data_IF_883375496666
#
_entry.id   IF_883375496666
#
_cell.length_a   1.000
_cell.length_b   1.000
_cell.length_c   1.000
_cell.angle_alpha   90.00
_cell.angle_beta   90.00
_cell.angle_gamma   90.00
#
_symmetry.space_group_name_H-M   'P 1'
#
loop_
_entity.id
_entity.type
_entity.pdbx_description
1 polymer ?
#
# COMPACT_ATOMS: atom_id res chain seq x y z
N UNK A 1 38.50 57.49 22.30
CA UNK A 1 37.38 57.74 23.88
C UNK A 1 36.09 57.86 23.00
N UNK A 2 35.72 57.24 22.18
CA UNK A 2 33.92 57.39 21.98
C UNK A 2 33.20 56.07 22.75
N UNK A 3 32.29 56.57 23.75
CA UNK A 3 31.57 55.25 24.60
C UNK A 3 30.21 55.85 23.82
N UNK A 4 29.01 55.15 24.13
CA UNK A 4 27.99 55.27 23.97
C UNK A 4 27.52 54.30 22.79
N UNK A 5 27.09 52.91 22.88
CA UNK A 5 25.28 52.98 23.56
C UNK A 5 24.31 53.54 22.34
N UNK A 6 23.42 52.50 21.78
CA UNK A 6 21.91 52.95 21.13
C UNK A 6 21.72 51.68 21.64
N UNK A 7 20.01 51.96 22.11
CA UNK A 7 19.20 51.11 22.55
C UNK A 7 17.84 50.85 21.62
N UNK A 8 17.10 49.60 21.98
CA UNK A 8 16.68 49.06 20.47
C UNK A 8 15.41 50.24 20.78
N UNK A 9 14.57 50.43 19.20
CA UNK A 9 13.27 50.76 19.12
C UNK A 9 12.75 50.05 17.47
N UNK A 10 11.67 49.39 17.27
CA UNK A 10 10.46 49.11 16.38
C UNK A 10 10.53 49.82 15.53
N UNK A 11 10.27 48.59 14.06
CA UNK A 11 9.75 48.78 13.25
C UNK A 11 8.05 48.24 13.33
N UNK A 12 7.51 49.20 13.56
CA UNK A 12 6.32 48.60 13.08
C UNK A 12 5.52 48.66 11.90
N UNK A 13 4.82 48.22 11.22
CA UNK A 13 4.12 48.46 10.10
C UNK A 13 3.91 47.31 8.90
N UNK A 14 2.83 46.59 8.61
CA UNK A 14 2.30 46.20 7.68
C UNK A 14 3.26 45.19 6.73
N UNK A 15 2.47 44.12 5.96
CA UNK A 15 2.25 43.77 5.27
C UNK A 15 0.58 43.94 4.33
N UNK A 16 0.81 44.49 3.28
CA UNK A 16 -0.55 44.77 2.28
C UNK A 16 -1.28 43.28 1.62
N UNK A 17 -2.54 43.18 2.26
CA UNK A 17 -3.13 42.00 0.94
C UNK A 17 -2.84 42.02 -0.23
N UNK A 18 -3.00 40.59 -0.60
CA UNK A 18 -3.25 40.18 -2.00
C UNK A 18 -3.69 38.89 -1.98
N UNK A 19 -5.25 38.64 -1.92
CA UNK A 19 -6.21 38.01 -2.39
C UNK A 19 -5.39 36.31 -3.57
N UNK A 20 -5.74 35.12 -2.74
CA UNK A 20 -5.94 34.01 -3.77
C UNK A 20 -7.01 32.97 -2.68
N UNK A 21 -7.99 32.96 -3.67
CA UNK A 21 -8.74 32.05 -3.26
C UNK A 21 -8.69 30.65 -2.45
N UNK A 22 -9.84 29.95 -1.78
CA UNK A 22 -10.42 28.77 -1.99
C UNK A 22 -11.73 28.81 -0.68
N UNK A 23 -12.39 28.42 -1.75
CA UNK A 23 -13.87 28.19 -0.55
C UNK A 23 -13.91 26.83 0.15
N UNK A 24 -13.90 27.10 1.79
CA UNK A 24 -14.12 26.10 2.62
C UNK A 24 -15.39 26.19 3.42
N UNK A 25 -16.63 26.18 2.22
CA UNK A 25 -18.00 26.08 3.31
C UNK A 25 -17.93 24.75 4.43
N UNK A 26 -17.38 24.96 5.80
CA UNK A 26 -17.69 24.24 6.68
C UNK A 26 -18.79 24.80 7.74
N UNK A 27 -19.89 23.98 7.12
CA UNK A 27 -21.27 23.82 8.57
C UNK A 27 -22.13 22.76 8.04
N UNK A 28 -21.98 21.33 8.63
CA UNK A 28 -23.18 20.99 9.33
C UNK A 28 -23.23 20.34 10.69
N UNK A 29 -23.69 20.85 11.45
CA UNK A 29 -24.01 20.44 12.75
C UNK A 29 -25.11 19.49 12.43
N UNK A 30 -24.03 18.23 13.34
CA UNK A 30 -25.77 17.59 14.54
C UNK A 30 -24.95 16.41 15.32
N UNK A 31 -25.53 16.64 16.55
CA UNK A 31 -25.10 15.51 17.30
C UNK A 31 -26.12 14.13 17.22
N UNK A 32 -25.39 13.57 18.07
CA UNK A 32 -25.67 12.23 18.25
C UNK A 32 -25.18 11.25 19.61
N UNK A 33 -25.38 11.38 20.85
CA UNK A 33 -25.38 10.72 21.70
C UNK A 33 -25.33 8.73 21.53
N UNK A 34 -24.71 8.53 22.09
CA UNK A 34 -24.36 7.37 23.27
C UNK A 34 -25.30 6.33 22.54
N UNK A 35 -25.03 4.72 21.95
CA UNK A 35 -25.28 3.78 22.90
C UNK A 35 -24.65 2.90 22.06
N UNK A 36 -24.01 1.46 22.74
CA UNK A 36 -23.56 0.59 22.35
C UNK A 36 -24.62 -0.50 23.56
N UNK A 37 -25.20 -1.68 23.34
CA UNK A 37 -24.52 -2.90 22.67
C UNK A 37 -25.87 -3.38 21.86
N UNK A 38 -25.65 -4.42 21.31
CA UNK A 38 -26.34 -6.05 21.10
C UNK A 38 -26.30 -6.34 19.49
N UNK A 39 -25.37 -7.84 19.67
CA UNK A 39 -25.77 -9.05 18.96
C UNK A 39 -26.45 -8.84 17.52
N UNK A 40 -25.81 -9.86 16.94
CA UNK A 40 -25.96 -10.48 15.66
C UNK A 40 -26.70 -9.76 14.46
N UNK A 41 -25.66 -10.53 13.03
CA UNK A 41 -25.83 -11.32 12.13
C UNK A 41 -25.25 -11.12 10.94
N UNK A 42 -24.75 -12.41 10.48
CA UNK A 42 -23.33 -12.56 9.54
C UNK A 42 -24.26 -11.43 8.14
N UNK A 43 -23.62 -10.94 7.11
CA UNK A 43 -24.22 -10.04 6.22
C UNK A 43 -24.09 -10.63 5.06
N UNK A 44 -24.73 -11.76 4.29
CA UNK A 44 -24.80 -12.07 3.33
C UNK A 44 -24.32 -11.40 1.74
N UNK A 45 -23.53 -11.39 1.11
CA UNK A 45 -23.73 -10.04 0.10
C UNK A 45 -24.53 -11.15 -0.79
N UNK A 46 -25.98 -9.90 -1.25
CA UNK A 46 -26.84 -10.22 -2.02
C UNK A 46 -26.49 -10.73 -3.97
N UNK A 47 -27.01 -11.82 -4.16
CA UNK A 47 -26.89 -12.29 -5.27
C UNK A 47 -28.13 -11.51 -6.13
N UNK A 48 -27.97 -10.67 -6.96
CA UNK A 48 -28.48 -10.09 -7.86
C UNK A 48 -29.10 -11.37 -8.81
N UNK A 49 -30.62 -11.45 -8.78
CA UNK A 49 -31.11 -12.67 -9.99
C UNK A 49 -31.41 -12.17 -11.26
N UNK A 50 -30.69 -13.23 -12.07
CA UNK A 50 -30.71 -12.72 -13.47
C UNK A 50 -30.34 -13.50 -13.67
N UNK A 51 -31.02 -14.09 -15.47
CA UNK A 51 -32.15 -15.22 -15.92
C UNK A 51 -32.28 -16.31 -16.21
N UNK A 52 -32.45 -17.17 -15.55
CA UNK A 52 -33.05 -18.69 -15.92
C UNK A 52 -33.09 -18.89 -17.47
N UNK A 53 -32.02 -19.66 -17.93
CA UNK A 53 -31.23 -20.67 -19.26
C UNK A 53 -32.40 -21.30 -19.45
N UNK A 54 -33.75 -21.00 -20.17
CA UNK A 54 -34.55 -22.34 -20.66
C UNK A 54 -33.93 -23.49 -21.16
N UNK A 55 -33.93 -24.22 -20.90
CA UNK A 55 -33.92 -25.73 -21.26
C UNK A 55 -34.71 -26.21 -22.24
N UNK A 56 -35.38 -25.12 -23.48
CA UNK A 56 -35.88 -25.26 -24.52
C UNK A 56 -35.53 -26.38 -25.34
N UNK A 57 -34.89 -27.54 -25.83
CA UNK A 57 -35.40 -28.24 -26.95
C UNK A 57 -34.98 -27.93 -28.08
N UNK A 58 -33.39 -28.64 -27.92
CA UNK A 58 -32.88 -28.49 -29.42
C UNK A 58 -33.63 -30.26 -30.36
N UNK A 59 -34.19 -29.57 -31.30
CA UNK A 59 -35.45 -30.24 -31.56
C UNK A 59 -34.26 -31.16 -33.15
N UNK A 60 -34.42 -32.30 -33.14
CA UNK A 60 -33.71 -33.17 -34.03
C UNK A 60 -33.68 -33.00 -35.29
N UNK A 61 -32.60 -32.61 -36.11
CA UNK A 61 -32.48 -33.00 -37.39
C UNK A 61 -31.21 -33.54 -37.80
N UNK A 62 -31.72 -35.18 -38.46
CA UNK A 62 -30.78 -35.85 -38.95
C UNK A 62 -30.87 -35.06 -40.04
N UNK A 63 -29.74 -34.92 -40.51
CA UNK A 63 -29.55 -34.51 -42.03
C UNK A 63 -29.39 -35.63 -42.77
N UNK A 64 -29.78 -36.21 -43.90
CA UNK A 64 -30.19 -37.29 -44.61
C UNK A 64 -29.03 -37.95 -45.56
N UNK A 65 -28.08 -39.14 -44.87
CA UNK A 65 -27.32 -39.50 -45.88
C UNK A 65 -27.90 -39.69 -47.14
N UNK A 66 -27.04 -39.52 -48.30
CA UNK A 66 -27.28 -39.75 -49.70
C UNK A 66 -26.98 -41.11 -49.84
N UNK A 67 -28.06 -41.58 -50.80
CA UNK A 67 -27.73 -43.02 -51.12
C UNK A 67 -26.81 -43.14 -52.04
N UNK A 68 -26.69 -44.83 -51.94
CA UNK A 68 -25.63 -45.49 -52.91
C UNK A 68 -25.75 -44.77 -54.41
N UNK A 69 -24.53 -44.43 -54.59
CA UNK A 69 -23.42 -44.27 -55.49
C UNK A 69 -23.00 -45.93 -56.33
N UNK A 70 -22.87 -46.36 -57.39
CA UNK A 70 -22.08 -47.47 -57.54
C UNK A 70 -20.71 -46.93 -58.13
N UNK A 71 -19.86 -48.04 -57.94
CA UNK A 71 -18.41 -48.19 -58.50
C UNK A 71 -18.33 -47.60 -59.91
N UNK A 72 -16.65 -47.02 -59.84
CA UNK A 72 -15.75 -48.15 -60.85
C UNK A 72 -14.14 -47.70 -59.86
N UNK A 73 -14.02 -49.04 -60.15
CA UNK A 73 -12.51 -49.49 -60.15
C UNK A 73 -11.74 -48.89 -60.33
N UNK A 74 -10.77 -48.16 -60.02
CA UNK A 74 -9.14 -46.84 -60.43
C UNK A 74 -8.58 -47.37 -59.28
N UNK A 75 -7.37 -48.33 -59.68
CA UNK A 75 -6.01 -48.51 -58.80
C UNK A 75 -4.86 -47.51 -59.38
N UNK A 76 -5.14 -45.94 -58.47
CA UNK A 76 -3.84 -44.92 -58.72
C UNK A 76 -2.94 -45.15 -57.73
N UNK A 77 -1.72 -45.50 -58.18
CA UNK A 77 -1.04 -45.13 -57.26
C UNK A 77 -0.50 -44.52 -56.37
N UNK A 78 -0.37 -45.02 -55.23
CA UNK A 78 0.33 -43.84 -54.12
C UNK A 78 1.65 -43.13 -54.38
N UNK A 79 1.60 -41.98 -55.02
CA UNK A 79 2.14 -41.15 -54.68
C UNK A 79 2.02 -40.13 -53.63
N UNK A 80 2.95 -40.89 -52.52
CA UNK A 80 3.08 -39.92 -51.19
C UNK A 80 3.33 -38.50 -51.59
N UNK A 81 2.43 -37.20 -52.14
CA UNK A 81 2.68 -36.15 -51.75
C UNK A 81 2.48 -35.88 -50.26
N UNK A 82 3.78 -35.97 -49.76
CA UNK A 82 3.84 -35.42 -48.46
C UNK A 82 2.53 -34.02 -48.51
N UNK A 83 2.21 -33.74 -47.70
CA UNK A 83 1.28 -32.15 -47.07
C UNK A 83 2.17 -31.37 -46.96
N UNK A 84 2.99 -31.25 -47.47
CA UNK A 84 4.62 -29.95 -46.91
C UNK A 84 3.80 -28.56 -46.61
N UNK A 85 2.01 -28.08 -46.77
CA UNK A 85 2.39 -26.90 -47.32
C UNK A 85 1.01 -26.19 -45.62
N UNK A 86 0.40 -27.55 -44.74
CA UNK A 86 -0.31 -26.57 -44.23
C UNK A 86 0.34 -26.70 -42.99
N UNK A 87 1.44 -27.85 -42.68
CA UNK A 87 1.75 -27.52 -41.25
C UNK A 87 2.74 -26.27 -40.70
N UNK A 88 3.22 -26.15 -42.14
CA UNK A 88 3.97 -24.64 -41.20
C UNK A 88 4.08 -23.78 -41.25
N UNK A 89 2.73 -23.20 -41.38
CA UNK A 89 1.61 -21.93 -41.20
C UNK A 89 1.24 -22.40 -39.45
N UNK A 90 0.71 -23.16 -39.43
CA UNK A 90 0.30 -23.69 -38.26
C UNK A 90 1.47 -23.41 -36.78
N UNK A 91 2.52 -24.46 -37.54
CA UNK A 91 3.32 -24.03 -36.80
C UNK A 91 4.17 -22.75 -36.31
N UNK A 92 4.05 -22.18 -37.18
CA UNK A 92 4.54 -20.74 -36.89
C UNK A 92 3.35 -19.99 -35.50
N UNK A 93 2.22 -19.81 -36.20
CA UNK A 93 1.33 -19.38 -35.58
C UNK A 93 1.45 -20.05 -33.88
N UNK A 94 1.48 -21.00 -34.18
CA UNK A 94 1.81 -21.81 -32.33
C UNK A 94 3.04 -21.71 -31.61
N UNK A 95 3.98 -20.98 -32.34
CA UNK A 95 5.25 -20.80 -32.24
C UNK A 95 4.72 -19.21 -31.89
N UNK A 96 4.32 -18.17 -32.60
CA UNK A 96 4.25 -16.89 -32.09
C UNK A 96 2.85 -17.12 -30.61
N UNK A 97 2.19 -17.97 -30.27
CA UNK A 97 1.18 -17.91 -28.86
C UNK A 97 2.14 -18.65 -27.80
N UNK A 98 3.43 -19.54 -28.05
CA UNK A 98 3.97 -19.68 -27.01
C UNK A 98 4.86 -18.78 -26.53
N UNK A 99 5.51 -17.45 -27.74
CA UNK A 99 6.33 -16.45 -27.54
C UNK A 99 5.62 -15.80 -27.28
N UNK A 100 4.05 -15.31 -26.98
CA UNK A 100 3.42 -14.48 -26.42
C UNK A 100 3.80 -14.59 -25.18
N UNK A 101 2.77 -16.19 -24.83
CA UNK A 101 3.02 -16.74 -23.69
C UNK A 101 3.98 -16.34 -22.37
N UNK A 102 5.07 -17.01 -23.05
CA UNK A 102 6.10 -16.51 -22.36
C UNK A 102 6.66 -14.89 -21.96
N UNK A 103 6.76 -14.44 -22.91
CA UNK A 103 6.74 -13.26 -22.45
C UNK A 103 5.71 -12.44 -21.35
N UNK A 104 4.81 -13.19 -21.52
CA UNK A 104 3.57 -12.17 -20.27
C UNK A 104 3.64 -13.21 -19.23
N UNK A 105 4.45 -14.53 -18.70
CA UNK A 105 5.29 -15.04 -17.76
C UNK A 105 6.29 -14.19 -17.21
N UNK A 106 7.27 -13.93 -18.16
CA UNK A 106 8.55 -13.01 -17.78
C UNK A 106 8.01 -12.06 -17.22
N UNK A 107 7.01 -10.59 -17.91
CA UNK A 107 6.83 -9.61 -17.52
C UNK A 107 5.83 -9.71 -16.02
N UNK A 108 5.04 -10.98 -15.74
CA UNK A 108 4.34 -10.96 -14.50
C UNK A 108 5.43 -11.61 -13.37
N UNK A 109 6.70 -12.43 -13.43
CA UNK A 109 7.29 -12.33 -12.68
C UNK A 109 8.70 -11.13 -12.49
N UNK A 110 8.65 -10.24 -13.69
CA UNK A 110 9.56 -9.10 -13.30
C UNK A 110 8.66 -8.14 -12.11
N UNK A 111 7.58 -7.68 -12.64
CA UNK A 111 6.64 -6.88 -11.45
C UNK A 111 6.51 -7.57 -10.27
N UNK A 112 6.37 -9.10 -10.08
CA UNK A 112 6.48 -9.50 -9.11
C UNK A 112 7.86 -9.21 -8.10
N UNK A 113 8.75 -9.46 -8.47
CA UNK A 113 10.30 -9.13 -8.19
C UNK A 113 10.52 -7.99 -7.56
N UNK A 114 9.75 -6.70 -8.28
CA UNK A 114 10.27 -5.44 -8.20
C UNK A 114 9.01 -4.90 -6.96
N UNK A 115 7.78 -5.37 -7.45
CA UNK A 115 6.94 -5.50 -6.11
C UNK A 115 7.58 -6.04 -4.78
N UNK A 116 8.47 -7.01 -4.69
CA UNK A 116 9.30 -7.37 -3.64
C UNK A 116 10.53 -6.76 -2.89
N UNK A 117 11.22 -6.12 -4.33
CA UNK A 117 12.07 -5.09 -3.33
C UNK A 117 11.62 -3.93 -3.19
N UNK A 118 10.50 -3.60 -3.55
CA UNK A 118 10.07 -2.12 -2.92
C UNK A 118 9.51 -2.30 -1.48
N UNK A 119 8.77 -3.40 -0.99
CA UNK A 119 8.63 -3.93 0.11
C UNK A 119 9.64 -4.33 0.73
N UNK A 120 10.94 -4.87 0.51
CA UNK A 120 11.61 -4.91 1.49
C UNK A 120 12.91 -3.31 1.76
N UNK A 121 12.50 -2.69 0.89
CA UNK A 121 13.35 -1.14 0.79
C UNK A 121 12.27 -0.45 1.48
N UNK A 122 10.86 -0.42 1.67
CA UNK A 122 9.91 0.00 2.23
C UNK A 122 10.64 -0.73 3.95
N UNK A 123 10.07 -1.90 4.19
CA UNK A 123 10.59 -2.45 5.34
C UNK A 123 11.57 -1.55 6.46
N UNK A 124 13.07 -1.95 5.59
CA UNK A 124 14.09 -1.50 5.60
C UNK A 124 14.22 0.11 6.13
N UNK A 125 13.52 0.92 5.50
CA UNK A 125 13.28 2.69 5.67
C UNK A 125 12.30 2.43 6.68
N UNK A 126 11.84 1.85 7.04
CA UNK A 126 10.79 1.88 8.11
C UNK A 126 11.35 1.57 9.59
N UNK A 127 12.32 0.56 9.50
CA UNK A 127 13.30 0.03 10.89
C UNK A 127 14.39 0.81 10.48
N UNK A 128 14.52 1.87 9.86
CA UNK A 128 15.64 2.96 10.21
C UNK A 128 15.00 4.25 10.98
N UNK A 129 14.03 4.49 10.41
CA UNK A 129 12.77 5.20 11.27
C UNK A 129 13.02 5.00 12.74
N UNK A 130 12.47 4.02 13.14
CA UNK A 130 12.31 3.13 14.01
C UNK A 130 13.31 3.28 15.12
N UNK A 131 14.55 2.88 14.58
CA UNK A 131 15.59 3.40 15.50
C UNK A 131 16.50 4.44 15.76
N UNK A 132 16.39 5.43 14.69
CA UNK A 132 16.28 6.50 15.12
C UNK A 132 15.30 7.60 15.73
N UNK A 133 14.16 6.73 15.93
CA UNK A 133 12.95 7.41 16.65
C UNK A 133 13.36 6.90 18.36
N UNK A 134 13.86 5.99 18.11
CA UNK A 134 14.39 5.39 19.52
C UNK A 134 15.62 6.18 20.22
N UNK A 135 16.74 6.22 19.22
CA UNK A 135 18.08 6.86 19.90
C UNK A 135 17.45 8.30 20.20
N UNK A 136 16.63 9.00 19.32
CA UNK A 136 16.20 10.58 20.07
C UNK A 136 15.18 10.46 21.28
N UNK A 137 15.04 9.48 21.65
CA UNK A 137 14.26 9.29 22.54
C UNK A 137 15.39 9.00 23.68
N UNK A 138 16.09 8.00 23.68
CA UNK A 138 17.25 8.02 24.69
C UNK A 138 17.90 8.91 24.93
N UNK A 139 18.22 9.94 24.12
CA UNK A 139 18.94 11.42 24.39
C UNK A 139 17.89 12.18 24.90
N UNK A 140 16.71 12.29 24.93
CA UNK A 140 15.84 13.18 24.90
C UNK A 140 15.99 12.61 26.63
N UNK A 141 15.85 11.37 27.02
CA UNK A 141 15.77 10.86 28.42
C UNK A 141 16.89 11.20 29.67
N UNK A 142 18.29 11.18 28.51
CA UNK A 142 19.55 11.62 29.18
C UNK A 142 19.48 13.09 29.29
N UNK A 143 19.32 13.78 28.23
CA UNK A 143 18.74 15.14 28.45
C UNK A 143 18.37 15.84 30.01
N UNK A 144 16.59 15.05 30.21
CA UNK A 144 16.15 14.51 30.84
C UNK A 144 17.07 14.92 32.52
N UNK A 145 17.18 13.29 32.56
CA UNK A 145 18.34 12.78 33.53
C UNK A 145 19.13 14.35 33.95
N UNK A 146 19.85 14.95 32.84
CA UNK A 146 21.10 15.30 33.31
C UNK A 146 20.54 16.66 33.84
N UNK A 147 18.97 17.07 33.10
CA UNK A 147 18.21 18.67 33.61
C UNK A 147 17.90 18.75 35.25
N UNK A 148 17.51 17.35 35.72
CA UNK A 148 17.26 17.30 36.93
C UNK A 148 18.43 16.93 37.92
N UNK A 149 19.63 16.33 37.24
CA UNK A 149 21.13 16.41 38.19
C UNK A 149 21.45 17.94 38.16
N UNK A 150 21.46 18.11 37.73
CA UNK A 150 22.26 19.89 37.18
C UNK A 150 21.43 21.12 38.04
N UNK A 151 20.15 20.70 38.36
CA UNK A 151 19.14 21.73 39.00
C UNK A 151 19.56 22.02 40.56
N UNK A 152 19.46 22.99 41.20
CA UNK A 152 19.93 23.09 42.23
C UNK A 152 18.25 23.23 43.29
N UNK A 153 18.47 22.56 43.91
CA UNK A 153 17.30 22.11 45.22
C UNK A 153 16.95 23.17 45.70
N UNK A 154 17.72 24.19 46.58
CA UNK A 154 17.68 24.89 47.13
C UNK A 154 16.64 25.58 46.59
N UNK A 155 16.67 25.80 45.50
CA UNK A 155 15.91 27.15 44.25
C UNK A 155 14.50 26.74 44.50
N UNK A 156 14.16 26.11 45.15
CA UNK A 156 12.85 25.45 44.98
C UNK A 156 12.25 25.17 46.48
N UNK A 157 10.62 25.97 46.22
CA UNK A 157 9.94 25.37 47.30
C UNK A 157 10.02 23.98 48.51
N UNK A 158 9.99 23.92 49.60
CA UNK A 158 9.85 22.53 50.35
C UNK A 158 9.29 21.79 49.80
N UNK A 159 8.19 21.56 49.89
CA UNK A 159 7.68 20.45 48.79
C UNK A 159 8.20 19.77 47.83
N UNK A 160 8.82 20.61 46.78
CA UNK A 160 9.37 20.45 46.01
C UNK A 160 10.68 19.53 46.02
N UNK A 161 11.12 19.93 47.21
CA UNK A 161 12.75 19.69 47.64
C UNK A 161 12.74 17.99 47.44
N UNK A 162 11.86 17.76 48.62
CA UNK A 162 11.88 15.85 48.71
C UNK A 162 11.83 15.05 47.37
N UNK A 163 11.10 15.46 46.19
CA UNK A 163 11.03 14.97 45.13
C UNK A 163 12.19 15.03 44.36
N UNK A 164 12.63 16.43 44.47
CA UNK A 164 14.19 16.53 43.44
C UNK A 164 15.09 15.69 43.50
N UNK A 165 15.19 15.64 45.07
CA UNK A 165 15.80 14.76 45.99
C UNK A 165 16.06 13.42 45.37
N UNK A 166 14.90 13.02 45.68
CA UNK A 166 14.59 11.46 45.37
C UNK A 166 14.88 11.28 43.58
N UNK A 167 14.31 11.81 42.81
CA UNK A 167 14.59 12.14 41.29
C UNK A 167 16.38 12.09 41.24
N UNK A 168 16.80 12.92 42.02
CA UNK A 168 18.65 12.98 41.55
C UNK A 168 19.04 11.91 42.10
N UNK A 169 18.33 11.09 43.15
CA UNK A 169 19.20 9.82 43.95
C UNK A 169 18.70 8.91 42.77
N UNK A 170 17.43 8.58 42.43
CA UNK A 170 16.73 8.14 41.08
C UNK A 170 18.04 7.63 39.99
N UNK A 171 17.72 8.83 39.19
CA UNK A 171 19.31 9.42 38.34
C UNK A 171 20.48 8.82 39.04
N UNK A 172 20.95 9.21 39.95
CA UNK A 172 22.33 8.88 40.04
C UNK A 172 22.53 7.33 40.12
N UNK A 173 21.58 6.67 40.97
CA UNK A 173 21.80 4.86 41.19
C UNK A 173 21.61 4.58 39.41
N UNK A 174 20.85 5.00 38.40
CA UNK A 174 20.90 4.23 37.26
C UNK A 174 21.74 4.28 36.41
N UNK A 175 22.86 5.48 36.73
CA UNK A 175 23.81 5.89 36.02
C UNK A 175 25.07 5.24 36.77
N UNK A 176 25.21 4.63 37.86
CA UNK A 176 26.41 4.22 38.88
C UNK A 176 25.99 2.61 38.98
N UNK A 177 25.37 2.52 38.09
CA UNK A 177 24.88 0.57 38.04
C UNK A 177 25.30 -0.58 36.52
#
# INVERSE_FOLDING_TARGET
MIMEEDEETETSSQPQTRAAALNRDREVMSSNTTTSPTASTATQPQLKHEPEFDEEEYEVREEARPRAGTKPKRRRLQKKQAATGSGSKMDEFMAQIKTYTEVIAQMAKAKEREVEERVIAQRAKAKEREAKAKEREVEKNVYKDWKIMTTDINSYPEEDRAILREMQEKIMKKWSS
#
